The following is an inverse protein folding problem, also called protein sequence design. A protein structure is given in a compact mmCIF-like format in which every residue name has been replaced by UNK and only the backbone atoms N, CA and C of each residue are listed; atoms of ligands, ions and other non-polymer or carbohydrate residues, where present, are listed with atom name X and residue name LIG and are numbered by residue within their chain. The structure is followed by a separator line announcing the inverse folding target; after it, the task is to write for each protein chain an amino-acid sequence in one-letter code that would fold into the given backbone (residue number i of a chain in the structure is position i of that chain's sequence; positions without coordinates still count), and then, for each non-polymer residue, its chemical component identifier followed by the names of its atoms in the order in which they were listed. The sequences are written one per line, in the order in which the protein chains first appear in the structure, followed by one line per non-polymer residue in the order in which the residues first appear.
data_IF_841459110430
#
_entry.id   IF_841459110430
#
_cell.length_a   1.000
_cell.length_b   1.000
_cell.length_c   1.000
_cell.angle_alpha   90.00
_cell.angle_beta   90.00
_cell.angle_gamma   90.00
#
_symmetry.space_group_name_H-M   'P 1'
#
loop_
_entity.id
_entity.type
_entity.pdbx_description
1 polymer ?
#
# COMPACT_ATOMS: atom_id res chain seq x y z
N UNK A 1 -38.93 -3.74 -40.60
CA UNK A 1 -37.74 -3.81 -40.58
C UNK A 1 -38.21 -2.55 -38.91
N UNK A 2 -37.33 -3.71 -38.06
CA UNK A 2 -37.05 -2.49 -36.40
C UNK A 2 -35.38 -2.03 -36.82
N UNK A 3 -36.06 -0.65 -36.31
CA UNK A 3 -34.57 0.22 -36.42
C UNK A 3 -33.80 -0.61 -35.50
N UNK A 4 -32.51 -0.47 -35.44
CA UNK A 4 -31.57 -0.35 -34.29
C UNK A 4 -31.46 0.31 -33.88
N UNK A 5 -32.05 0.82 -33.25
CA UNK A 5 -31.78 2.26 -31.74
C UNK A 5 -30.35 1.86 -31.20
N UNK A 6 -29.43 2.90 -32.28
CA UNK A 6 -27.76 3.07 -31.15
C UNK A 6 -28.19 3.80 -30.36
N UNK A 7 -28.26 3.38 -28.68
CA UNK A 7 -28.20 4.23 -27.88
C UNK A 7 -26.37 4.63 -28.03
N UNK A 8 -26.76 5.83 -28.10
CA UNK A 8 -25.41 6.34 -28.22
C UNK A 8 -24.26 6.49 -27.31
N UNK A 9 -22.91 6.53 -27.64
CA UNK A 9 -21.93 5.86 -26.42
C UNK A 9 -22.42 6.63 -25.27
N UNK A 10 -22.35 5.84 -24.12
CA UNK A 10 -22.60 6.38 -22.83
C UNK A 10 -21.92 7.61 -22.61
N UNK A 11 -22.39 8.97 -22.11
CA UNK A 11 -21.36 9.72 -21.47
C UNK A 11 -20.90 9.48 -20.05
N UNK A 12 -19.58 9.52 -20.36
CA UNK A 12 -18.91 9.39 -18.94
C UNK A 12 -17.42 10.57 -18.97
N UNK A 13 -17.79 11.44 -17.92
CA UNK A 13 -16.54 12.55 -17.36
C UNK A 13 -15.22 11.51 -17.24
N UNK A 14 -15.18 10.15 -17.30
CA UNK A 14 -14.07 9.61 -16.89
C UNK A 14 -13.69 8.88 -17.96
N UNK A 15 -14.26 9.16 -19.66
CA UNK A 15 -13.74 8.17 -20.48
C UNK A 15 -12.45 8.14 -21.02
N UNK A 16 -11.93 9.18 -20.21
CA UNK A 16 -10.29 9.66 -21.23
C UNK A 16 -9.18 9.43 -19.94
N UNK A 17 -9.92 8.92 -18.66
CA UNK A 17 -8.69 8.38 -17.58
C UNK A 17 -7.61 7.60 -17.89
N UNK A 18 -6.64 7.93 -17.69
CA UNK A 18 -5.34 7.07 -17.78
C UNK A 18 -4.27 7.45 -16.73
N UNK A 19 -3.77 6.16 -15.97
CA UNK A 19 -2.37 6.21 -15.57
C UNK A 19 -1.12 6.88 -15.41
N UNK A 20 -0.53 7.68 -15.30
CA UNK A 20 1.15 7.78 -15.32
C UNK A 20 1.39 7.57 -14.54
N UNK A 21 2.73 6.66 -13.99
CA UNK A 21 3.42 6.31 -13.41
C UNK A 21 4.63 7.37 -12.82
N UNK A 22 4.57 7.56 -11.29
CA UNK A 22 5.76 8.65 -11.11
C UNK A 22 6.94 8.14 -11.72
N UNK A 23 8.09 9.35 -11.92
CA UNK A 23 9.50 8.79 -12.14
C UNK A 23 10.01 8.49 -10.97
N UNK A 24 10.80 7.68 -11.55
CA UNK A 24 11.70 6.79 -10.27
C UNK A 24 12.59 7.49 -9.08
N UNK A 25 12.72 8.87 -9.46
CA UNK A 25 12.84 9.69 -8.26
C UNK A 25 11.99 9.79 -7.29
N UNK A 26 10.56 9.57 -8.08
CA UNK A 26 9.47 10.05 -7.21
C UNK A 26 8.74 8.80 -6.07
N UNK A 27 9.41 7.72 -7.09
CA UNK A 27 9.13 6.30 -6.22
C UNK A 27 10.35 5.84 -4.58
N UNK A 28 9.63 4.40 -4.17
CA UNK A 28 10.59 3.93 -2.56
C UNK A 28 11.45 3.24 -3.27
N UNK A 29 12.61 3.29 -3.67
CA UNK A 29 13.58 1.88 -3.64
C UNK A 29 13.85 1.33 -2.54
N UNK A 30 14.23 -0.22 -3.10
CA UNK A 30 15.21 -0.94 -1.54
C UNK A 30 14.31 -1.32 -0.89
N UNK A 31 12.54 -1.54 -0.86
CA UNK A 31 11.79 -1.97 -0.04
C UNK A 31 12.09 -3.52 -0.08
N UNK A 32 11.97 -4.28 1.51
CA UNK A 32 12.29 -5.52 0.67
C UNK A 32 10.59 -5.90 1.21
N UNK A 33 9.69 -6.13 0.33
CA UNK A 33 8.13 -6.54 0.35
C UNK A 33 8.27 -7.82 0.53
N UNK A 34 7.31 -8.00 1.52
CA UNK A 34 6.86 -9.51 2.15
C UNK A 34 6.40 -10.62 0.64
N UNK A 35 6.88 -11.29 0.75
CA UNK A 35 6.20 -12.66 -0.50
C UNK A 35 5.18 -13.49 0.20
N UNK A 36 4.63 -13.10 1.00
CA UNK A 36 3.50 -14.08 1.30
C UNK A 36 2.56 -14.25 1.06
N UNK A 37 1.86 -15.07 0.60
CA UNK A 37 0.50 -15.53 -0.31
C UNK A 37 -0.42 -15.29 0.53
N UNK A 38 -0.86 -14.34 0.77
CA UNK A 38 -2.00 -13.99 1.46
C UNK A 38 -2.91 -12.32 0.30
N UNK A 39 -4.55 -12.78 0.25
CA UNK A 39 -5.07 -11.75 -0.56
C UNK A 39 -5.39 -10.52 0.11
N UNK A 40 -4.06 -9.99 0.95
CA UNK A 40 -4.23 -8.86 1.16
C UNK A 40 -3.08 -7.29 0.38
N UNK A 41 -3.14 -6.02 0.73
CA UNK A 41 -3.03 -5.77 -0.18
C UNK A 41 -1.05 -4.98 0.12
N UNK A 42 -0.71 -5.54 1.40
CA UNK A 42 0.52 -5.21 1.92
C UNK A 42 1.19 -3.97 1.63
N UNK A 43 0.06 -2.88 1.10
CA UNK A 43 0.59 -1.52 1.69
C UNK A 43 -0.58 -0.67 1.83
N UNK A 44 -0.23 0.80 2.50
CA UNK A 44 -1.46 1.82 2.95
C UNK A 44 -0.61 2.56 3.25
N UNK A 45 -1.93 3.82 2.87
CA UNK A 45 -1.21 5.06 2.27
C UNK A 45 -2.40 6.10 2.82
N UNK A 46 -1.56 7.12 3.85
CA UNK A 46 -2.54 8.25 4.17
C UNK A 46 -1.83 9.67 3.51
N UNK A 47 -2.16 10.99 4.08
CA UNK A 47 -1.86 12.10 3.60
C UNK A 47 0.08 12.24 4.04
N UNK A 48 0.29 11.77 5.05
CA UNK A 48 1.67 11.99 5.45
C UNK A 48 2.29 10.91 5.02
N UNK A 49 1.96 9.47 5.19
CA UNK A 49 3.03 8.36 5.42
C UNK A 49 2.52 7.23 4.38
N UNK A 50 3.88 6.05 4.25
CA UNK A 50 3.43 5.30 3.04
C UNK A 50 4.03 4.02 4.28
N UNK A 51 2.86 2.89 4.35
CA UNK A 51 3.03 2.00 4.92
C UNK A 51 3.23 1.06 4.36
N UNK A 52 4.07 -0.03 4.49
CA UNK A 52 4.76 -1.64 3.55
C UNK A 52 4.73 -2.38 4.36
N UNK A 53 4.23 -3.67 4.11
CA UNK A 53 4.66 -4.83 5.04
C UNK A 53 5.89 -5.77 4.27
N UNK A 54 7.06 -6.19 4.97
CA UNK A 54 8.50 -6.05 4.85
C UNK A 54 8.62 -7.53 5.38
N UNK A 55 9.25 -8.45 4.53
CA UNK A 55 9.55 -9.73 4.32
C UNK A 55 10.44 -9.85 5.61
N UNK A 56 10.56 -10.36 6.91
CA UNK A 56 11.73 -10.49 7.83
C UNK A 56 11.61 -12.36 7.71
N UNK A 57 12.56 -12.60 8.29
CA UNK A 57 13.75 -14.02 8.50
C UNK A 57 12.73 -14.62 10.11
N UNK A 58 12.25 -13.76 10.69
CA UNK A 58 11.56 -13.78 11.72
C UNK A 58 10.68 -12.81 12.57
N UNK A 59 9.62 -13.63 13.00
CA UNK A 59 8.76 -12.31 13.98
C UNK A 59 8.20 -11.60 12.72
N UNK A 60 6.85 -10.11 12.66
CA UNK A 60 6.54 -9.45 11.73
C UNK A 60 7.12 -8.35 11.81
N UNK A 61 6.72 -7.93 10.72
CA UNK A 61 7.50 -5.80 10.85
C UNK A 61 6.77 -5.46 9.62
N UNK A 62 6.57 -4.31 9.36
CA UNK A 62 6.58 -3.47 8.46
C UNK A 62 6.95 -1.62 8.23
N UNK A 63 6.81 -1.09 7.46
CA UNK A 63 7.74 -0.48 7.32
C UNK A 63 6.52 0.95 7.23
N UNK A 64 6.93 2.49 7.73
CA UNK A 64 6.14 3.74 7.80
C UNK A 64 7.32 4.56 7.44
N UNK A 65 7.20 5.49 6.40
CA UNK A 65 7.86 6.33 5.59
C UNK A 65 6.82 7.62 5.59
N UNK A 66 8.03 8.71 5.80
CA UNK A 66 7.14 10.24 5.26
C UNK A 66 7.02 9.91 3.97
N UNK A 67 6.15 10.46 3.35
CA UNK A 67 5.78 10.74 1.74
C UNK A 67 6.84 11.16 0.75
N UNK A 68 7.16 12.20 1.57
CA UNK A 68 8.04 13.13 0.87
C UNK A 68 9.59 12.26 0.95
N UNK A 69 9.74 10.98 1.96
CA UNK A 69 10.69 10.28 1.67
C UNK A 69 11.00 9.42 0.47
N UNK A 70 11.10 9.91 -0.22
CA UNK A 70 11.41 9.31 -1.89
C UNK A 70 12.49 8.78 -2.05
N UNK A 71 13.23 8.28 -3.18
CA UNK A 71 14.26 7.44 -3.45
C UNK A 71 14.97 6.09 -2.73
N UNK A 72 16.00 5.95 -2.62
CA UNK A 72 16.76 4.72 -1.94
C UNK A 72 16.89 4.95 -0.75
N UNK A 73 15.87 4.22 0.12
CA UNK A 73 15.85 3.81 1.37
C UNK A 73 17.03 3.17 1.95
N UNK A 74 17.52 3.24 3.25
CA UNK A 74 18.42 2.75 3.82
C UNK A 74 17.86 1.31 4.52
N UNK A 75 18.98 0.62 4.90
CA UNK A 75 18.48 -0.86 5.62
C UNK A 75 17.78 -0.81 6.95
N UNK A 76 18.11 0.53 8.05
CA UNK A 76 17.05 0.67 9.18
C UNK A 76 16.08 1.62 8.62
N UNK A 77 15.62 2.01 7.92
CA UNK A 77 14.46 3.08 7.57
C UNK A 77 13.04 2.39 8.66
N UNK A 78 12.46 3.72 9.37
CA UNK A 78 11.39 3.53 10.20
C UNK A 78 11.01 2.62 9.80
N UNK A 79 11.01 1.10 10.68
CA UNK A 79 10.47 -0.24 10.68
C UNK A 79 9.57 -0.04 12.36
N UNK A 80 8.24 -0.67 11.59
CA UNK A 80 7.75 -1.01 13.56
C UNK A 80 8.06 -2.90 13.54
N UNK A 81 8.18 -3.21 14.68
CA UNK A 81 8.50 -4.44 15.25
C UNK A 81 7.17 -4.67 16.10
N UNK A 82 7.01 -5.65 16.70
CA UNK A 82 6.16 -6.15 17.70
C UNK A 82 5.79 -7.09 17.62
N UNK A 83 5.28 -7.87 16.12
CA UNK A 83 4.36 -9.42 16.03
C UNK A 83 5.73 -10.54 16.03
N UNK A 84 5.03 -11.42 16.69
CA UNK A 84 5.67 -12.43 16.58
C UNK A 84 5.78 -13.73 15.64
N UNK A 85 4.59 -13.30 14.56
CA UNK A 85 4.97 -13.80 12.91
C UNK A 85 4.28 -12.73 11.79
N UNK A 86 4.56 -13.54 11.11
CA UNK A 86 4.17 -12.38 9.58
C UNK A 86 2.79 -11.49 9.95
N UNK A 87 3.31 -10.36 9.50
CA UNK A 87 2.50 -9.45 9.36
C UNK A 87 1.27 -9.48 7.98
N UNK A 88 -0.15 -9.88 8.27
CA UNK A 88 -0.64 -10.16 6.65
C UNK A 88 -1.79 -8.83 6.57
N UNK A 89 -1.89 -7.68 7.37
CA UNK A 89 -2.65 -6.81 6.82
C UNK A 89 -2.36 -5.31 7.22
N UNK A 90 -2.26 -4.27 7.21
CA UNK A 90 -2.13 -2.60 7.65
C UNK A 90 -3.10 -1.64 7.49
N UNK A 91 -3.69 -1.00 7.98
CA UNK A 91 -4.57 0.07 7.77
C UNK A 91 -4.33 1.53 8.79
N UNK A 92 -4.17 2.39 7.56
CA UNK A 92 -4.93 4.03 8.86
C UNK A 92 -5.75 3.76 9.59
N UNK A 93 -5.62 4.58 10.07
CA UNK A 93 -7.13 5.47 10.79
C UNK A 93 -7.91 6.51 10.04
N UNK A 94 -9.16 6.27 9.46
CA UNK A 94 -9.70 7.40 8.56
C UNK A 94 -9.79 9.00 9.52
N UNK A 95 -9.31 9.04 10.76
CA UNK A 95 -9.87 10.08 11.70
C UNK A 95 -8.38 10.33 12.01
N UNK A 96 -7.61 9.73 11.37
CA UNK A 96 -6.11 10.12 13.02
C UNK A 96 -5.10 9.48 11.90
N UNK A 97 -4.42 10.44 11.06
CA UNK A 97 -3.11 10.00 10.34
C UNK A 97 -1.96 9.60 11.03
N UNK A 98 -1.91 9.59 12.42
CA UNK A 98 -1.05 9.08 12.98
C UNK A 98 -0.93 7.84 14.07
N UNK A 99 -1.95 7.33 13.57
CA UNK A 99 -2.74 5.87 13.77
C UNK A 99 -2.67 4.90 12.66
N UNK A 100 -1.99 3.71 13.05
CA UNK A 100 -2.42 2.43 12.23
C UNK A 100 -2.35 1.29 12.98
N UNK A 101 -3.36 0.25 12.44
CA UNK A 101 -3.42 -1.15 12.88
C UNK A 101 -2.35 -2.01 11.73
N UNK A 102 -2.28 -2.98 12.40
CA UNK A 102 -1.74 -4.00 11.76
C UNK A 102 -2.13 -5.66 12.27
N UNK A 103 -2.26 -6.44 11.63
CA UNK A 103 -2.37 -7.71 12.18
C UNK A 103 -1.57 -8.88 11.97
N UNK A 104 -1.49 -10.07 12.28
CA UNK A 104 -0.62 -11.02 12.31
C UNK A 104 -1.09 -12.35 12.56
N UNK A 105 0.02 -13.39 12.09
CA UNK A 105 -0.38 -14.86 12.32
C UNK A 105 0.04 -15.43 13.87
N UNK A 106 0.53 -14.80 14.77
CA UNK A 106 0.38 -14.35 15.60
C UNK A 106 -0.69 -14.45 16.76
N UNK A 107 -1.73 -14.18 15.88
CA UNK A 107 -2.86 -13.55 16.65
C UNK A 107 -3.32 -12.56 17.02
N UNK A 108 -2.45 -11.41 16.72
CA UNK A 108 -2.46 -10.26 17.64
C UNK A 108 -2.91 -9.72 16.56
N UNK A 109 -3.37 -8.24 17.11
CA UNK A 109 -3.62 -6.86 16.45
C UNK A 109 -3.16 -5.93 17.29
#
# INVERSE_FOLDING_TARGET
MKQLWFRGVRSSKFRHVYGVPAKREGCYDNIKITKNAHDSHFCSINPKFVAVVTEVAGGGTFLVLPISSTGRLDFNSSRVTGHRGPVLDIKWNPFNDNIIASCSDDCTV
#
